data_IF_214358054247
#
_entry.id   IF_214358054247
#
_cell.length_a   1.000
_cell.length_b   1.000
_cell.length_c   1.000
_cell.angle_alpha   90.00
_cell.angle_beta   90.00
_cell.angle_gamma   90.00
#
_symmetry.space_group_name_H-M   'P 1'
#
loop_
_entity.id
_entity.type
_entity.pdbx_description
1 polymer ?
#
# COMPACT_ATOMS: atom_id res chain seq x y z
N UNK A 1 -23.53 3.30 21.30
CA UNK A 1 -22.95 4.78 21.31
C UNK A 1 -23.75 5.26 20.80
N UNK A 2 -24.46 6.28 21.44
CA UNK A 2 -25.52 7.49 21.30
C UNK A 2 -24.79 8.16 19.85
N UNK A 3 -25.68 8.45 18.98
CA UNK A 3 -25.19 9.70 17.77
C UNK A 3 -25.25 10.87 18.66
N UNK A 4 -23.58 11.62 18.24
CA UNK A 4 -23.14 12.54 18.56
C UNK A 4 -23.64 13.75 17.81
N UNK A 5 -24.95 14.48 18.02
CA UNK A 5 -25.54 15.94 17.39
C UNK A 5 -24.49 16.05 16.37
N UNK A 6 -25.18 16.66 15.23
CA UNK A 6 -24.09 17.71 14.67
C UNK A 6 -23.85 18.89 15.33
N UNK A 7 -24.46 19.19 16.10
CA UNK A 7 -24.51 20.68 17.21
C UNK A 7 -23.96 20.07 18.27
N UNK A 8 -23.21 19.09 18.67
CA UNK A 8 -22.46 18.51 19.86
C UNK A 8 -20.80 19.60 20.23
N UNK A 9 -21.39 20.00 21.75
CA UNK A 9 -20.00 20.41 22.04
C UNK A 9 -19.61 19.44 22.84
N UNK A 10 -19.66 17.94 22.99
CA UNK A 10 -18.76 17.21 23.90
C UNK A 10 -17.52 17.04 23.24
N UNK A 11 -16.87 17.21 24.17
CA UNK A 11 -14.70 17.12 24.08
C UNK A 11 -14.85 15.41 22.62
N UNK A 12 -14.57 15.50 21.79
CA UNK A 12 -13.93 14.36 20.81
C UNK A 12 -13.41 12.87 21.72
N UNK A 13 -13.63 11.56 21.64
CA UNK A 13 -12.91 10.89 21.74
C UNK A 13 -12.02 10.15 20.62
N UNK A 14 -13.20 10.32 19.70
CA UNK A 14 -12.77 9.59 18.10
C UNK A 14 -13.28 10.66 17.17
N UNK A 15 -12.63 10.43 15.71
CA UNK A 15 -12.66 11.04 14.71
C UNK A 15 -13.54 10.11 13.90
N UNK A 16 -15.08 10.05 13.53
CA UNK A 16 -15.62 9.23 12.57
C UNK A 16 -15.03 9.55 11.41
N UNK A 17 -15.15 10.63 10.48
CA UNK A 17 -14.88 11.21 9.61
C UNK A 17 -13.67 10.52 9.17
N UNK A 18 -12.84 10.88 10.31
CA UNK A 18 -11.09 9.92 9.57
C UNK A 18 -11.37 8.70 9.49
N UNK A 19 -12.91 7.86 10.34
CA UNK A 19 -12.26 6.38 10.37
C UNK A 19 -13.13 6.08 9.10
N UNK A 20 -13.88 6.84 8.78
CA UNK A 20 -14.50 6.62 7.58
C UNK A 20 -13.79 6.57 6.18
N UNK A 21 -12.95 7.76 5.89
CA UNK A 21 -12.87 8.12 4.69
C UNK A 21 -11.06 6.64 4.38
N UNK A 22 -10.79 6.23 6.18
CA UNK A 22 -9.33 5.37 6.04
C UNK A 22 -10.21 4.22 5.66
N UNK A 23 -11.55 3.85 5.95
CA UNK A 23 -12.42 2.93 5.34
C UNK A 23 -13.04 2.64 4.49
N UNK A 24 -13.17 4.05 3.50
CA UNK A 24 -13.27 3.77 2.60
C UNK A 24 -12.37 3.58 1.16
N UNK A 25 -11.44 4.18 1.71
CA UNK A 25 -9.79 4.41 1.06
C UNK A 25 -8.93 2.52 1.13
N UNK A 26 -9.51 1.96 1.70
CA UNK A 26 -9.32 0.38 2.13
C UNK A 26 -10.00 -0.34 0.91
N UNK A 27 -11.34 0.19 0.97
CA UNK A 27 -12.31 -0.37 -0.04
C UNK A 27 -11.83 -0.22 -1.60
N UNK A 28 -11.57 1.55 -2.04
CA UNK A 28 -11.05 1.41 -3.31
C UNK A 28 -9.51 1.22 -3.45
N UNK A 29 -8.61 1.07 -2.12
CA UNK A 29 -7.43 0.37 -2.72
C UNK A 29 -7.32 -1.17 -2.95
N UNK A 30 -8.86 -2.12 -2.53
CA UNK A 30 -8.45 -3.17 -2.98
C UNK A 30 -8.94 -3.23 -4.51
N UNK A 31 -10.42 -2.34 -4.71
CA UNK A 31 -10.39 -2.07 -6.21
C UNK A 31 -9.30 -1.93 -6.75
N UNK A 32 -8.86 -0.85 -6.81
CA UNK A 32 -7.47 -0.17 -7.74
C UNK A 32 -6.54 -1.90 -7.99
N UNK A 33 -6.37 -2.48 -6.74
CA UNK A 33 -5.23 -3.39 -7.39
C UNK A 33 -5.97 -4.58 -8.25
N UNK A 34 -7.32 -5.00 -7.66
CA UNK A 34 -7.93 -5.45 -9.18
C UNK A 34 -8.27 -5.11 -10.41
N UNK A 35 -8.59 -3.98 -10.70
CA UNK A 35 -8.46 -3.61 -11.56
C UNK A 35 -7.16 -3.15 -12.21
N UNK A 36 -6.12 -2.93 -11.55
CA UNK A 36 -4.41 -3.01 -12.07
C UNK A 36 -3.86 -4.28 -12.65
N UNK A 37 -4.51 -5.01 -11.84
CA UNK A 37 -4.04 -6.41 -12.42
C UNK A 37 -5.11 -7.24 -13.62
N UNK A 38 -6.23 -7.11 -13.23
CA UNK A 38 -6.96 -7.44 -14.10
C UNK A 38 -7.61 -7.12 -15.52
N UNK A 39 -7.86 -5.72 -15.31
CA UNK A 39 -8.65 -5.19 -16.56
C UNK A 39 -7.28 -4.83 -17.44
N UNK A 40 -7.47 -4.47 -18.92
CA UNK A 40 -6.46 -3.93 -19.61
C UNK A 40 -6.35 -2.65 -19.77
N UNK A 41 -5.03 -2.37 -19.29
CA UNK A 41 -4.74 -0.70 -19.26
C UNK A 41 -5.46 0.32 -19.93
N UNK A 42 -5.45 0.27 -21.22
CA UNK A 42 -6.60 1.10 -22.27
C UNK A 42 -7.54 1.40 -22.04
N UNK A 43 -8.43 0.44 -21.13
CA UNK A 43 -9.50 0.06 -20.82
C UNK A 43 -9.96 0.93 -19.39
N UNK A 44 -9.10 1.38 -18.59
CA UNK A 44 -8.92 2.68 -17.45
C UNK A 44 -9.34 3.57 -17.64
N UNK A 45 -10.54 4.22 -17.51
CA UNK A 45 -10.66 5.78 -17.24
C UNK A 45 -9.85 6.81 -16.54
N UNK A 46 -9.40 7.69 -17.19
CA UNK A 46 -8.45 8.84 -16.15
C UNK A 46 -9.37 9.17 -14.90
N UNK A 47 -10.68 9.12 -14.98
CA UNK A 47 -11.54 9.59 -14.03
C UNK A 47 -11.02 8.42 -12.56
N UNK A 48 -11.24 7.33 -12.85
CA UNK A 48 -11.10 6.55 -12.00
C UNK A 48 -9.22 6.07 -11.88
N UNK A 49 -8.29 6.38 -12.45
CA UNK A 49 -6.57 6.22 -12.26
C UNK A 49 -6.58 7.45 -11.04
N UNK A 50 -7.16 8.56 -11.14
CA UNK A 50 -7.00 9.89 -10.45
C UNK A 50 -7.79 9.24 -9.28
N UNK A 51 -9.10 8.86 -8.78
CA UNK A 51 -9.60 8.63 -7.83
C UNK A 51 -8.51 7.15 -7.03
N UNK A 52 -7.74 6.35 -7.76
CA UNK A 52 -7.39 5.60 -7.57
C UNK A 52 -5.89 5.73 -7.05
N UNK A 53 -5.26 6.98 -7.45
CA UNK A 53 -4.13 7.90 -6.71
C UNK A 53 -4.57 8.72 -5.62
N UNK A 54 -5.59 8.48 -5.31
CA UNK A 54 -6.13 9.02 -3.87
C UNK A 54 -6.38 8.40 -2.64
N UNK A 55 -6.07 6.97 -2.82
CA UNK A 55 -5.84 5.92 -1.66
C UNK A 55 -4.77 5.89 -0.74
N UNK A 56 -3.30 6.39 -1.25
CA UNK A 56 -2.16 6.58 -0.74
C UNK A 56 -2.41 7.48 0.31
N UNK A 57 -2.06 8.92 -0.70
CA UNK A 57 -2.32 10.15 0.18
C UNK A 57 -3.71 9.82 0.99
N UNK A 58 -4.75 9.27 0.95
CA UNK A 58 -5.97 9.11 2.15
C UNK A 58 -5.22 8.44 3.06
N UNK A 59 -4.70 7.43 3.41
CA UNK A 59 -4.21 6.45 4.37
C UNK A 59 -2.77 7.41 5.05
N UNK A 60 -1.90 8.12 4.10
CA UNK A 60 -0.82 8.31 4.81
C UNK A 60 -0.87 10.38 5.71
N UNK A 61 -2.62 11.16 5.00
CA UNK A 61 -2.45 12.18 5.85
C UNK A 61 -3.10 11.78 7.20
N UNK A 62 -4.43 10.55 6.92
CA UNK A 62 -4.96 9.91 8.08
C UNK A 62 -4.16 9.43 9.32
N UNK A 63 -2.90 8.89 8.64
CA UNK A 63 -1.99 8.84 9.73
C UNK A 63 -1.34 9.53 10.30
N UNK A 64 -0.76 10.65 10.03
CA UNK A 64 -0.57 11.65 10.11
C UNK A 64 -0.97 12.51 11.26
N UNK A 65 -2.48 12.23 10.94
CA UNK A 65 -3.67 13.07 11.86
C UNK A 65 -4.15 12.23 13.13
N UNK A 66 -3.81 10.89 12.91
CA UNK A 66 -4.00 9.96 14.01
C UNK A 66 -2.60 10.36 14.74
N UNK A 67 -1.73 10.55 14.03
CA UNK A 67 -0.27 10.61 15.11
C UNK A 67 0.00 11.87 16.02
N UNK A 68 -0.71 12.75 15.69
CA UNK A 68 -0.95 14.41 16.17
C UNK A 68 -1.78 14.39 17.53
N UNK A 69 -2.71 13.60 17.28
CA UNK A 69 -3.81 12.91 18.23
C UNK A 69 -3.23 12.13 19.12
N UNK A 70 -2.50 11.48 19.01
CA UNK A 70 -2.00 10.00 20.00
C UNK A 70 -0.63 10.36 20.77
N UNK A 71 -0.07 11.19 20.02
CA UNK A 71 1.19 12.05 20.70
C UNK A 71 1.01 13.39 22.06
N UNK A 72 0.16 13.85 21.69
CA UNK A 72 -0.09 14.88 22.70
C UNK A 72 -1.27 14.61 23.44
N UNK A 73 -0.69 14.63 25.08
CA UNK A 73 -1.71 14.36 25.97
C UNK A 73 -2.39 15.57 26.25
N UNK A 74 -3.79 16.17 26.13
CA UNK A 74 -4.80 17.32 26.83
C UNK A 74 -4.06 17.97 27.18
N UNK A 75 -3.13 17.74 28.59
CA UNK A 75 -1.77 18.85 29.20
C UNK A 75 -1.04 19.35 28.20
N UNK A 76 -0.71 18.85 26.92
CA UNK A 76 0.50 19.01 26.15
C UNK A 76 1.69 18.49 26.16
N UNK A 77 1.55 17.39 27.41
CA UNK A 77 2.90 16.61 27.47
C UNK A 77 3.03 15.55 26.53
N UNK A 78 4.20 15.17 26.23
CA UNK A 78 3.63 14.34 25.33
C UNK A 78 4.00 12.68 26.10
N UNK A 79 3.23 11.51 25.45
CA UNK A 79 3.21 10.50 25.74
C UNK A 79 4.38 9.58 25.39
N UNK A 80 4.59 8.57 26.24
CA UNK A 80 5.76 7.42 25.94
C UNK A 80 6.24 7.13 24.33
N UNK A 81 7.19 6.91 24.22
CA UNK A 81 7.63 6.45 22.52
C UNK A 81 7.22 4.93 22.48
N UNK A 82 7.58 4.42 23.52
CA UNK A 82 7.51 2.82 23.15
C UNK A 82 6.51 1.93 22.20
N UNK A 83 5.07 2.44 22.96
CA UNK A 83 4.10 1.58 22.57
C UNK A 83 3.97 2.30 21.33
N UNK A 84 3.99 3.63 20.84
CA UNK A 84 4.05 4.27 19.05
C UNK A 84 5.65 3.11 18.42
N UNK A 85 6.46 3.35 19.02
CA UNK A 85 7.81 2.57 18.18
C UNK A 85 7.54 0.97 17.98
N UNK A 86 7.06 0.54 18.59
CA UNK A 86 6.99 -1.31 18.86
C UNK A 86 5.36 -1.48 17.64
N UNK A 87 4.46 -0.54 17.38
CA UNK A 87 3.53 -0.43 16.64
C UNK A 87 4.13 -0.23 14.68
N UNK A 88 5.09 1.03 14.79
CA UNK A 88 5.46 1.60 14.01
C UNK A 88 6.25 0.25 13.56
N UNK A 89 7.41 -0.33 14.31
CA UNK A 89 8.48 -1.62 13.59
C UNK A 89 7.87 -2.60 13.67
N UNK A 90 6.07 -3.00 13.95
CA UNK A 90 5.02 -4.21 13.47
C UNK A 90 5.08 -3.75 12.15
N UNK A 91 4.65 -2.59 11.71
CA UNK A 91 4.40 -2.33 10.16
C UNK A 91 4.98 -2.32 9.22
N UNK A 92 6.56 -1.72 9.63
CA UNK A 92 7.62 -1.65 9.00
C UNK A 92 8.51 -3.01 8.84
N UNK A 93 8.09 -4.29 9.34
CA UNK A 93 8.39 -5.71 9.30
C UNK A 93 7.30 -5.84 8.27
N UNK A 94 5.48 -5.90 8.63
CA UNK A 94 5.22 -5.89 7.83
C UNK A 94 5.09 -5.43 6.20
N UNK A 95 5.93 -4.63 6.11
CA UNK A 95 5.97 -3.69 5.03
C UNK A 95 7.31 -4.32 3.88
N UNK A 96 8.40 -4.85 4.72
CA UNK A 96 9.25 -5.29 4.17
C UNK A 96 9.05 -6.80 3.72
N UNK A 97 8.24 -7.39 4.76
CA UNK A 97 7.86 -8.96 4.46
C UNK A 97 6.62 -9.49 3.41
N UNK A 98 6.24 -8.11 3.03
CA UNK A 98 5.21 -8.30 1.60
C UNK A 98 6.35 -8.49 0.60
N UNK A 99 7.63 -8.05 0.45
CA UNK A 99 8.06 -7.94 -0.62
C UNK A 99 9.36 -9.11 -0.36
N UNK A 100 9.57 -9.67 0.84
CA UNK A 100 9.97 -11.20 0.87
C UNK A 100 9.98 -12.04 -0.31
N UNK A 101 11.35 -12.62 -0.78
CA UNK A 101 11.24 -13.54 -1.91
C UNK A 101 9.90 -14.54 -1.76
N UNK A 102 9.75 -14.86 -0.34
CA UNK A 102 8.55 -15.91 -0.42
C UNK A 102 8.13 -16.02 0.67
N UNK A 103 7.32 -17.04 1.08
CA UNK A 103 6.93 -17.56 2.54
C UNK A 103 7.78 -18.75 3.38
N UNK A 104 8.69 -19.57 2.12
CA UNK A 104 9.09 -20.43 1.90
C UNK A 104 10.89 -20.42 2.55
N UNK A 105 11.80 -21.03 3.40
CA UNK A 105 12.80 -21.23 3.71
C UNK A 105 13.49 -21.64 2.05
N UNK A 106 13.07 -22.61 1.18
CA UNK A 106 13.36 -22.72 0.11
C UNK A 106 13.54 -21.22 -0.58
N UNK A 107 12.43 -20.29 -0.94
CA UNK A 107 12.75 -19.30 -1.12
C UNK A 107 13.28 -18.35 -0.97
N UNK A 108 14.06 -18.25 0.60
CA UNK A 108 14.91 -17.48 1.06
C UNK A 108 16.56 -17.64 0.86
N UNK A 109 16.78 -19.39 0.20
CA UNK A 109 17.78 -19.99 0.16
C UNK A 109 18.44 -20.44 -1.07
N UNK A 110 17.61 -21.27 -1.89
CA UNK A 110 17.81 -21.75 -2.88
C UNK A 110 17.20 -21.21 -4.26
N UNK A 111 15.74 -21.02 -3.93
CA UNK A 111 15.05 -20.29 -4.62
C UNK A 111 14.77 -18.93 -4.87
N UNK A 112 15.37 -18.43 -3.85
CA UNK A 112 15.85 -16.73 -3.65
C UNK A 112 16.46 -16.72 -5.60
N UNK A 113 16.39 -15.24 -6.11
CA UNK A 113 17.16 -14.78 -7.09
C UNK A 113 17.47 -13.39 -6.76
N UNK A 114 18.72 -12.59 -7.35
CA UNK A 114 18.82 -11.30 -6.78
C UNK A 114 17.98 -10.38 -7.33
N UNK A 115 17.45 -10.63 -7.76
CA UNK A 115 16.13 -9.92 -8.16
C UNK A 115 15.23 -9.79 -7.18
N UNK A 116 14.78 -11.23 -6.82
CA UNK A 116 13.75 -10.92 -5.55
C UNK A 116 14.02 -10.46 -4.36
N UNK A 117 15.42 -10.10 -3.72
CA UNK A 117 16.07 -9.35 -3.04
C UNK A 117 16.30 -8.27 -2.80
N UNK A 118 16.49 -8.35 -4.09
CA UNK A 118 16.26 -6.11 -4.25
C UNK A 118 15.06 -6.32 -4.18
N UNK A 119 13.68 -6.43 -4.45
CA UNK A 119 12.67 -6.24 -4.13
C UNK A 119 11.77 -6.06 -2.69
N UNK A 120 12.83 -7.01 -2.06
CA UNK A 120 12.30 -6.80 -0.28
C UNK A 120 12.94 -5.54 0.03
N UNK A 121 13.68 -5.07 -0.49
CA UNK A 121 14.40 -3.24 0.19
C UNK A 121 13.33 -2.57 -1.45
N UNK A 122 12.17 -2.98 -1.81
CA UNK A 122 11.59 -1.71 -2.31
C UNK A 122 10.88 -0.97 -1.28
N UNK A 123 10.73 0.10 -1.17
CA UNK A 123 10.30 1.25 -0.71
C UNK A 123 8.71 1.27 -1.56
N UNK A 124 7.68 0.74 -0.37
CA UNK A 124 5.90 1.19 -0.85
C UNK A 124 5.74 2.39 -0.01
N UNK A 125 4.12 2.18 0.33
CA UNK A 125 3.60 3.48 0.90
C UNK A 125 3.43 2.85 2.41
N UNK A 126 3.51 1.67 2.76
CA UNK A 126 4.01 1.48 4.21
C UNK A 126 4.95 1.88 4.82
N UNK A 127 6.08 1.61 4.00
CA UNK A 127 7.70 2.17 4.53
C UNK A 127 7.50 3.59 4.73
N UNK A 128 6.77 4.39 3.42
CA UNK A 128 6.73 5.73 3.34
C UNK A 128 6.02 6.21 4.61
N UNK A 129 4.76 5.58 5.33
CA UNK A 129 3.59 5.65 6.50
C UNK A 129 4.86 6.00 7.08
N UNK A 130 5.29 4.93 7.46
CA UNK A 130 6.15 4.41 8.47
C UNK A 130 7.50 5.30 8.62
N UNK A 131 8.43 5.91 7.52
CA UNK A 131 9.05 7.41 7.70
C UNK A 131 8.46 8.10 8.04
N UNK A 132 7.66 8.86 7.38
CA UNK A 132 7.09 10.12 8.05
C UNK A 132 6.34 9.96 9.05
N UNK A 133 5.77 9.27 9.56
CA UNK A 133 5.75 9.46 11.23
C UNK A 133 7.02 9.24 12.47
N UNK A 134 7.83 8.39 11.64
CA UNK A 134 9.05 8.59 12.44
C UNK A 134 9.75 9.69 12.92
N UNK A 135 10.09 10.55 11.55
CA UNK A 135 10.45 12.15 11.20
C UNK A 135 9.06 13.18 12.48
N UNK A 136 7.73 13.16 12.29
CA UNK A 136 6.95 13.61 12.88
C UNK A 136 7.27 13.65 13.92
N UNK A 137 7.26 12.36 14.80
CA UNK A 137 7.54 11.96 15.97
C UNK A 137 8.87 11.98 16.67
N UNK A 138 9.78 12.27 15.85
CA UNK A 138 11.24 13.11 16.37
C UNK A 138 10.93 14.23 16.63
N UNK A 139 10.38 14.93 15.27
CA UNK A 139 9.84 16.47 15.33
C UNK A 139 9.17 17.22 16.87
N UNK A 140 7.96 16.63 16.94
CA UNK A 140 6.81 16.47 18.53
C UNK A 140 7.59 16.37 19.24
N UNK A 141 8.86 15.51 19.41
CA UNK A 141 9.99 15.03 20.83
C UNK A 141 10.45 16.27 21.06
N UNK A 142 11.21 17.00 19.80
CA UNK A 142 12.42 17.93 19.81
C UNK A 142 11.50 19.74 19.91
N UNK A 143 10.42 19.53 19.24
CA UNK A 143 9.70 20.62 19.51
C UNK A 143 8.80 20.64 20.71
N UNK A 144 8.23 19.60 21.19
CA UNK A 144 7.52 19.68 22.68
C UNK A 144 5.87 20.38 22.61
N UNK A 145 6.19 21.23 22.01
CA UNK A 145 4.73 22.40 21.77
C UNK A 145 3.76 22.21 20.63
N UNK A 146 2.53 21.82 21.04
CA UNK A 146 2.08 21.29 20.08
C UNK A 146 1.61 22.45 18.37
N UNK A 147 1.56 23.36 18.92
CA UNK A 147 1.43 24.89 17.66
C UNK A 147 2.63 24.70 17.10
N UNK A 148 3.67 25.16 17.82
CA UNK A 148 5.07 25.25 17.05
C UNK A 148 4.97 23.57 16.19
N UNK A 149 4.88 22.51 16.93
CA UNK A 149 5.08 21.55 16.21
C UNK A 149 4.18 21.37 14.77
N UNK A 150 2.77 21.79 15.19
CA UNK A 150 2.01 22.16 13.83
C UNK A 150 2.46 22.67 12.73
N UNK A 151 3.24 24.35 12.73
CA UNK A 151 3.33 25.44 12.53
C UNK A 151 4.49 24.61 11.49
N UNK A 152 5.73 24.27 11.96
CA UNK A 152 6.94 23.53 11.30
C UNK A 152 7.06 22.30 10.55
N UNK A 153 5.76 21.42 11.10
CA UNK A 153 5.51 20.33 10.66
C UNK A 153 4.31 20.51 8.91
N UNK A 154 3.67 22.04 9.12
CA UNK A 154 3.45 22.11 8.07
C UNK A 154 4.36 23.17 6.60
N UNK A 155 5.15 23.57 7.36
CA UNK A 155 6.62 24.03 6.60
C UNK A 155 7.77 23.10 5.76
N UNK A 156 7.17 22.29 6.52
CA UNK A 156 8.08 21.22 6.15
C UNK A 156 7.18 20.28 5.05
N UNK A 157 6.03 20.33 5.30
CA UNK A 157 4.81 19.71 4.28
C UNK A 157 4.93 20.69 2.81
N UNK A 158 4.92 21.99 3.22
CA UNK A 158 4.91 22.64 1.69
C UNK A 158 6.12 22.76 1.52
N UNK A 159 7.44 22.66 2.06
CA UNK A 159 8.79 22.54 1.58
C UNK A 159 9.10 21.63 0.54
N UNK A 160 8.86 19.87 1.39
CA UNK A 160 8.78 18.97 0.45
C UNK A 160 8.22 18.57 -0.44
N UNK A 161 6.94 19.28 -0.78
CA UNK A 161 5.85 19.76 -2.31
C UNK A 161 6.60 20.22 -3.08
N UNK A 162 7.21 21.81 -2.75
CA UNK A 162 8.12 22.94 -3.50
C UNK A 162 9.15 22.01 -3.85
N UNK A 163 10.27 21.23 -3.17
CA UNK A 163 11.33 20.18 -3.77
C UNK A 163 11.18 18.97 -4.65
N UNK A 164 10.00 18.02 -4.49
CA UNK A 164 9.62 17.33 -4.78
C UNK A 164 9.71 16.95 -6.54
N UNK A 165 9.65 18.03 -6.91
CA UNK A 165 9.78 17.84 -8.60
C UNK A 165 10.96 17.70 -9.20
N UNK A 166 12.24 18.45 -8.22
CA UNK A 166 13.60 18.83 -8.84
C UNK A 166 13.88 17.62 -8.11
N UNK A 167 13.94 16.95 -7.18
CA UNK A 167 14.38 15.86 -6.40
C UNK A 167 14.30 14.08 -7.68
N UNK A 168 12.83 14.65 -8.07
CA UNK A 168 12.77 13.45 -8.70
C UNK A 168 13.03 13.63 -10.08
N UNK A 169 12.97 14.96 -11.09
CA UNK A 169 13.58 15.10 -12.24
C UNK A 169 15.46 14.87 -12.16
N UNK A 170 16.15 15.51 -11.67
CA UNK A 170 17.28 14.85 -11.57
C UNK A 170 17.61 13.34 -10.76
N UNK A 171 16.68 12.95 -10.66
CA UNK A 171 17.50 11.57 -9.53
C UNK A 171 18.62 12.34 -8.52
N UNK A 172 18.24 11.77 -7.30
CA UNK A 172 19.42 12.15 -6.18
C UNK A 172 19.71 10.42 -5.66
N UNK A 173 20.88 10.71 -5.20
CA UNK A 173 21.29 9.64 -3.77
C UNK A 173 21.78 8.22 -4.50
N UNK A 174 22.60 8.62 -5.60
CA UNK A 174 23.17 7.58 -6.98
C UNK A 174 24.53 7.03 -6.26
N UNK A 175 24.51 5.11 -5.87
CA UNK A 175 25.05 5.01 -5.24
C UNK A 175 25.04 4.57 -3.58
N UNK A 176 23.72 5.34 -3.44
CA UNK A 176 23.55 5.03 -2.05
C UNK A 176 22.88 3.64 -1.67
N UNK A 177 22.87 2.93 -0.62
CA UNK A 177 22.03 1.90 0.08
C UNK A 177 20.95 2.11 -0.47
N UNK A 178 20.01 0.95 -1.07
CA UNK A 178 18.76 0.30 -2.23
C UNK A 178 17.65 0.97 -0.95
N UNK A 179 17.69 0.85 0.24
CA UNK A 179 16.73 1.15 1.32
C UNK A 179 16.74 3.10 1.24
N UNK A 180 17.54 3.35 1.32
CA UNK A 180 17.71 4.54 1.78
C UNK A 180 17.43 5.66 0.31
N UNK A 181 18.20 5.10 -0.81
CA UNK A 181 17.54 5.43 -1.74
C UNK A 181 16.34 5.74 -2.28
N UNK A 182 15.41 4.63 -2.02
CA UNK A 182 14.38 4.64 -2.95
C UNK A 182 13.15 5.59 -1.74
N UNK A 183 13.26 5.97 -0.75
CA UNK A 183 13.05 6.58 0.40
C UNK A 183 13.27 7.86 -0.25
N UNK A 184 13.99 8.28 -1.18
CA UNK A 184 14.81 9.95 -1.66
C UNK A 184 14.15 9.81 -3.12
N UNK A 185 14.12 9.00 -3.71
CA UNK A 185 14.26 8.69 -5.32
C UNK A 185 13.80 7.64 -5.49
N UNK A 186 12.24 8.17 -6.98
CA UNK A 186 11.50 7.13 -7.15
C UNK A 186 12.29 6.63 -8.40
N UNK A 187 13.45 7.03 -9.35
CA UNK A 187 13.08 6.77 -10.24
C UNK A 187 14.22 4.88 -10.69
N UNK A 188 13.56 4.47 -11.85
CA UNK A 188 13.82 3.04 -11.64
C UNK A 188 15.48 2.71 -11.00
N UNK A 189 16.44 2.00 -10.01
CA UNK A 189 17.58 1.34 -10.10
C UNK A 189 17.54 0.04 -9.62
N UNK A 190 18.76 -0.51 -10.33
CA UNK A 190 18.88 -2.13 -10.12
C UNK A 190 17.21 -2.75 -9.93
N UNK A 191 16.57 -2.48 -10.91
CA UNK A 191 15.49 -3.12 -11.48
C UNK A 191 14.28 -3.01 -10.40
N UNK A 192 14.57 -2.50 -9.30
CA UNK A 192 13.54 -1.83 -8.46
C UNK A 192 12.65 -0.33 -8.59
N UNK A 193 12.11 0.23 -8.39
CA UNK A 193 11.51 1.63 -8.67
C UNK A 193 10.61 1.70 -7.49
N UNK A 194 11.29 3.01 -6.71
CA UNK A 194 9.64 3.17 -5.32
C UNK A 194 8.58 4.08 -6.00
N UNK A 195 7.47 3.21 -5.40
CA UNK A 195 6.12 4.30 -6.22
C UNK A 195 6.31 5.40 -5.06
N UNK A 196 6.50 5.13 -3.54
CA UNK A 196 6.22 6.46 -2.80
C UNK A 196 7.52 6.76 -2.04
N UNK A 197 8.58 7.70 -2.87
CA UNK A 197 8.97 8.49 -2.29
C UNK A 197 9.40 9.66 -1.23
N UNK A 198 9.52 9.74 -0.08
CA UNK A 198 9.45 10.29 0.93
C UNK A 198 8.81 11.88 0.56
N UNK A 199 9.70 12.68 -0.08
CA UNK A 199 9.26 13.89 -0.31
C UNK A 199 8.11 14.47 -0.87
N UNK A 200 7.32 14.30 -1.44
CA UNK A 200 5.88 13.84 -2.41
C UNK A 200 5.19 13.84 -1.31
N UNK A 201 5.21 12.37 -0.60
CA UNK A 201 4.23 12.01 0.01
C UNK A 201 4.16 12.27 1.47
N UNK A 202 5.21 12.90 2.05
CA UNK A 202 5.76 13.06 3.37
C UNK A 202 4.68 14.22 3.70
N UNK A 203 4.17 14.89 2.81
CA UNK A 203 3.24 16.19 2.79
C UNK A 203 2.18 16.24 3.09
N UNK A 204 1.76 14.49 2.91
CA UNK A 204 0.46 14.56 3.12
C UNK A 204 0.11 14.05 4.75
N UNK A 205 1.56 13.29 4.97
CA UNK A 205 1.67 12.76 6.57
C UNK A 205 1.54 14.26 7.67
N UNK A 206 2.18 15.33 7.29
CA UNK A 206 2.63 15.99 7.41
C UNK A 206 1.25 17.26 7.60
N UNK A 207 0.74 17.24 6.76
CA UNK A 207 -0.76 18.47 6.92
C UNK A 207 -1.80 17.60 7.31
N UNK A 208 -1.39 16.11 7.29
CA UNK A 208 -2.33 15.36 8.72
C UNK A 208 -2.12 15.50 9.31
N UNK A 209 -0.84 15.77 10.31
CA UNK A 209 -0.62 16.28 11.43
C UNK A 209 -1.03 17.44 11.91
N UNK A 210 -0.76 18.77 10.70
CA UNK A 210 -1.37 19.84 11.05
C UNK A 210 -2.90 20.07 11.39
N UNK A 211 -3.55 18.88 10.40
CA UNK A 211 -5.37 18.67 10.78
C UNK A 211 -5.36 18.58 12.48
N UNK A 212 -4.82 17.65 12.95
CA UNK A 212 -5.17 16.68 13.94
C UNK A 212 -4.32 17.31 15.21
N UNK A 213 -3.74 18.55 15.09
CA UNK A 213 -3.21 19.80 16.03
C UNK A 213 -4.40 20.56 15.85
N UNK A 214 -4.88 21.14 14.55
CA UNK A 214 -5.97 21.75 14.72
C UNK A 214 -7.53 21.41 15.68
N UNK A 215 -8.00 20.04 15.16
CA UNK A 215 -8.72 19.04 15.86
C UNK A 215 -8.49 19.08 17.44
N UNK A 216 -7.61 18.63 17.66
CA UNK A 216 -7.10 18.59 18.65
C UNK A 216 -7.51 19.85 19.98
N UNK A 217 -7.11 21.46 19.43
CA UNK A 217 -7.67 22.39 20.09
C UNK A 217 -8.76 22.95 19.78
N UNK A 218 -9.50 22.57 18.85
CA UNK A 218 -10.95 23.28 18.49
C UNK A 218 -12.14 21.73 18.93
N UNK A 219 -11.57 20.43 19.52
CA UNK A 219 -12.48 19.42 19.91
C UNK A 219 -12.24 18.93 20.63
N UNK A 220 -10.90 18.39 20.78
CA UNK A 220 -10.12 17.81 21.71
C UNK A 220 -10.29 18.11 23.30
N UNK A 221 -9.54 19.20 23.37
CA UNK A 221 -9.07 20.56 24.61
C UNK A 221 -10.21 20.76 24.79
N UNK A 222 -11.14 20.46 26.20
CA UNK A 222 -12.29 21.48 26.38
C UNK A 222 -11.36 23.04 27.27
N UNK A 223 -12.81 23.29 26.71
CA UNK A 223 -12.47 24.77 27.37
C UNK A 223 -14.18 24.70 28.10
N UNK A 224 -14.03 24.96 29.77
CA UNK A 224 -15.17 25.18 30.63
C UNK A 224 -15.95 23.67 30.50
N UNK A 225 -15.45 22.64 30.15
CA UNK A 225 -15.94 21.53 29.97
C UNK A 225 -16.83 20.88 28.51
N UNK A 226 -16.41 21.75 27.74
CA UNK A 226 -16.98 22.09 26.30
C UNK A 226 -15.91 22.09 25.15
N UNK A 227 -16.05 21.24 24.51
CA UNK A 227 -15.54 21.56 22.75
C UNK A 227 -15.33 22.93 22.58
N UNK A 228 -14.45 23.76 21.95
CA UNK A 228 -14.65 25.01 21.06
C UNK A 228 -15.57 25.07 19.85
N UNK A 229 -15.55 24.42 19.08
CA UNK A 229 -16.31 23.56 18.02
C UNK A 229 -17.26 22.61 18.01
N UNK A 230 -18.61 22.89 17.17
CA UNK A 230 -19.45 21.88 17.13
C UNK A 230 -18.71 20.54 15.83
N UNK A 231 -19.11 19.16 15.85
CA UNK A 231 -18.76 18.52 14.72
C UNK A 231 -19.12 19.42 13.27
N UNK A 232 -20.18 19.77 12.95
CA UNK A 232 -20.54 20.40 11.74
C UNK A 232 -20.08 21.58 11.99
N UNK A 233 -19.46 22.40 12.29
CA UNK A 233 -18.45 23.73 12.06
C UNK A 233 -16.78 22.91 11.85
N UNK A 234 -16.43 21.99 12.32
CA UNK A 234 -15.30 20.69 12.18
C UNK A 234 -15.41 20.75 10.55
N UNK A 235 -16.50 20.01 10.22
CA UNK A 235 -17.07 19.64 9.12
C UNK A 235 -16.95 20.39 7.66
N UNK A 236 -17.48 21.81 7.91
CA UNK A 236 -17.40 22.85 7.19
C UNK A 236 -16.73 23.01 7.23
N UNK A 237 -15.27 23.80 8.07
CA UNK A 237 -14.28 23.93 7.59
C UNK A 237 -13.55 23.68 7.11
N UNK A 238 -13.31 22.44 7.15
CA UNK A 238 -12.68 21.09 6.46
C UNK A 238 -12.97 21.04 4.81
N UNK A 239 -14.53 20.96 4.96
CA UNK A 239 -14.69 21.30 3.34
C UNK A 239 -14.32 22.31 2.35
N UNK A 240 -14.47 23.91 3.26
CA UNK A 240 -13.92 25.18 3.19
C UNK A 240 -12.55 25.00 2.49
N UNK A 241 -11.60 24.45 3.76
CA UNK A 241 -10.57 24.15 3.33
C UNK A 241 -9.94 23.40 2.29
N UNK A 242 -10.86 22.24 1.60
CA UNK A 242 -10.25 20.99 0.91
C UNK A 242 -10.79 21.87 -0.09
N UNK A 243 -12.11 23.04 -0.62
CA UNK A 243 -12.45 23.54 -1.64
C UNK A 243 -11.16 24.73 -2.19
N UNK A 244 -10.72 25.22 -0.90
CA UNK A 244 -9.76 26.26 -1.40
C UNK A 244 -8.24 25.41 -2.14
N UNK A 245 -7.84 24.18 -1.19
CA UNK A 245 -7.23 23.12 -1.83
C UNK A 245 -7.45 22.77 -3.49
N UNK A 246 -8.43 22.46 -3.75
CA UNK A 246 -8.66 22.24 -4.96
C UNK A 246 -8.67 22.95 -5.71
N UNK A 247 -9.69 23.98 -5.34
CA UNK A 247 -9.40 25.23 -6.29
C UNK A 247 -8.05 25.35 -6.85
N UNK A 248 -7.37 26.04 -6.08
CA UNK A 248 -6.05 26.22 -5.94
C UNK A 248 -4.98 25.51 -7.07
N UNK A 249 -5.12 24.17 -6.52
CA UNK A 249 -4.72 23.02 -7.16
C UNK A 249 -5.00 22.46 -8.79
N UNK A 250 -5.65 22.91 -9.38
CA UNK A 250 -6.54 23.18 -9.92
C UNK A 250 -6.03 24.00 -10.97
N UNK A 251 -6.31 25.19 -10.63
CA UNK A 251 -6.06 26.47 -11.30
C UNK A 251 -4.18 26.34 -11.64
N UNK A 252 -3.37 26.15 -10.47
CA UNK A 252 -2.09 26.53 -10.76
C UNK A 252 -1.38 25.02 -11.25
N UNK A 253 -2.20 24.10 -11.35
CA UNK A 253 -1.84 22.36 -11.57
C UNK A 253 -1.24 22.75 -13.41
N UNK A 254 -1.94 23.64 -14.05
CA UNK A 254 -1.44 24.13 -15.19
C UNK A 254 0.01 24.99 -15.34
N UNK A 255 -0.40 25.88 -14.78
CA UNK A 255 0.24 26.99 -14.75
C UNK A 255 1.93 26.61 -14.26
N UNK A 256 1.52 26.13 -13.29
CA UNK A 256 2.71 25.36 -12.22
C UNK A 256 3.93 24.70 -13.26
N UNK A 257 3.07 23.41 -14.31
CA UNK A 257 4.17 22.62 -15.62
C UNK A 257 4.29 23.47 -16.34
N UNK A 258 3.77 23.91 -16.84
CA UNK A 258 3.96 24.34 -18.04
C UNK A 258 4.87 25.94 -18.07
N UNK A 259 4.79 26.79 -17.03
CA UNK A 259 5.87 27.83 -16.82
C UNK A 259 7.21 27.78 -15.96
N UNK A 260 7.66 25.72 -15.95
CA UNK A 260 8.68 25.91 -15.48
C UNK A 260 9.56 24.84 -16.26
N UNK A 261 11.22 24.37 -16.25
CA UNK A 261 12.10 24.49 -16.69
C UNK A 261 11.88 22.94 -17.25
N UNK A 262 10.79 22.48 -17.24
CA UNK A 262 10.17 20.89 -17.25
C UNK A 262 10.27 21.02 -19.40
N UNK A 263 11.10 19.74 -19.13
CA UNK A 263 10.14 18.97 -20.61
C UNK A 263 9.24 18.34 -21.04
N UNK A 264 8.06 18.13 -22.15
CA UNK A 264 7.03 17.72 -22.25
C UNK A 264 6.55 16.77 -22.10
N UNK A 265 7.58 15.75 -22.10
CA UNK A 265 7.76 14.16 -21.80
C UNK A 265 7.79 14.10 -20.59
N UNK A 266 8.07 15.02 -19.56
CA UNK A 266 8.66 14.89 -18.43
C UNK A 266 7.61 15.35 -17.11
N UNK A 267 6.66 16.09 -18.17
CA UNK A 267 5.30 17.20 -17.55
C UNK A 267 4.26 15.83 -16.85
N UNK A 268 3.74 14.84 -17.83
CA UNK A 268 3.08 13.77 -17.29
C UNK A 268 3.71 12.91 -15.81
N UNK A 269 4.87 12.75 -15.67
CA UNK A 269 5.73 11.98 -14.55
C UNK A 269 5.63 12.77 -13.61
N UNK A 270 6.06 14.30 -13.45
CA UNK A 270 6.43 15.01 -12.85
C UNK A 270 4.45 15.67 -12.29
N UNK A 271 3.79 15.35 -12.79
CA UNK A 271 2.71 16.24 -12.14
C UNK A 271 1.71 15.69 -10.90
N UNK A 272 2.35 14.55 -10.43
CA UNK A 272 2.37 13.63 -9.08
C UNK A 272 2.91 14.36 -8.06
N UNK A 273 4.04 14.85 -8.21
CA UNK A 273 5.25 15.27 -7.06
C UNK A 273 4.99 16.68 -6.89
N UNK A 274 4.18 17.74 -7.69
CA UNK A 274 4.29 19.20 -7.15
C UNK A 274 2.96 19.51 -6.19
N UNK A 275 3.76 20.72 -5.66
CA UNK A 275 2.51 21.20 -4.72
C UNK A 275 1.39 21.11 -5.46
N UNK A 276 0.58 21.78 -6.33
CA UNK A 276 -0.01 21.90 -7.04
C UNK A 276 -1.10 20.16 -6.78
N UNK A 277 -0.63 19.32 -7.21
CA UNK A 277 -1.06 18.35 -7.02
C UNK A 277 -0.99 17.98 -5.96
N UNK A 278 -0.14 17.84 -4.62
CA UNK A 278 -0.72 17.52 -3.61
C UNK A 278 -1.86 18.09 -3.01
N UNK A 279 -2.15 19.40 -3.07
CA UNK A 279 -3.07 20.29 -2.82
C UNK A 279 -4.00 20.24 -3.08
N UNK A 280 -4.80 19.98 -4.78
CA UNK A 280 -5.41 19.05 -5.00
C UNK A 280 -6.19 17.45 -4.58
N UNK A 281 -5.22 16.75 -4.44
CA UNK A 281 -5.59 15.88 -3.80
C UNK A 281 -5.38 15.48 -2.70
N UNK A 282 -5.37 16.73 -1.53
CA UNK A 282 -5.91 17.47 -0.07
C UNK A 282 -7.03 17.56 -0.20
N UNK A 283 -7.37 18.52 -1.07
CA UNK A 283 -8.77 19.17 -1.83
C UNK A 283 -9.86 18.15 -1.44
N UNK A 284 -9.66 17.36 -2.41
CA UNK A 284 -10.65 15.63 -2.67
C UNK A 284 -10.68 14.78 -1.25
N UNK A 285 -9.35 14.87 -0.37
CA UNK A 285 -9.81 13.96 0.58
C UNK A 285 -10.38 14.92 1.84
N UNK A 286 -10.04 16.10 2.10
CA UNK A 286 -10.86 16.55 2.82
C UNK A 286 -12.44 17.06 2.55
N UNK A 287 -12.63 17.07 1.38
CA UNK A 287 -13.92 17.51 1.14
C UNK A 287 -14.58 15.79 1.36
N UNK A 288 -14.06 14.40 0.83
CA UNK A 288 -14.68 13.34 0.87
C UNK A 288 -14.97 13.27 2.49
N UNK A 289 -13.84 13.32 3.31
CA UNK A 289 -13.82 13.08 4.71
C UNK A 289 -15.00 14.26 5.31
N UNK A 290 -15.44 15.35 4.69
CA UNK A 290 -16.41 16.52 5.62
C UNK A 290 -18.01 15.61 5.27
N UNK A 291 -18.18 14.87 3.45
CA UNK A 291 -19.47 14.52 2.93
C UNK A 291 -19.67 13.33 3.53
N UNK A 292 -18.43 12.16 3.85
CA UNK A 292 -18.22 11.17 4.98
C UNK A 292 -19.10 11.63 6.33
N UNK A 293 -18.08 11.95 6.72
CA UNK A 293 -18.79 12.59 8.56
C UNK A 293 -19.84 13.08 8.11
N UNK A 294 -20.54 14.18 7.42
CA UNK A 294 -21.93 14.77 7.54
C UNK A 294 -22.61 13.32 6.93
N UNK A 295 -22.44 12.52 6.26
CA UNK A 295 -23.82 11.14 5.90
C UNK A 295 -23.65 10.31 7.04
N UNK A 296 -22.77 10.46 7.82
CA UNK A 296 -22.53 9.25 8.78
C UNK A 296 -23.59 10.06 10.08
N UNK A 297 -23.86 11.68 10.23
CA UNK A 297 -24.40 11.94 11.35
C UNK A 297 -25.68 12.29 11.11
N UNK A 298 -26.09 12.03 9.79
CA UNK A 298 -27.32 12.09 9.63
C UNK A 298 -28.11 11.21 9.08
N UNK A 299 -27.36 10.06 8.08
CA UNK A 299 -28.31 8.62 7.62
C UNK A 299 -28.37 7.83 8.98
N UNK A 300 -29.92 7.14 8.50
CA UNK A 300 -30.51 6.48 9.59
C UNK A 300 -29.40 5.00 10.31
N UNK A 301 -29.24 5.07 11.43
CA UNK A 301 -28.38 3.37 12.12
C UNK A 301 -28.96 2.44 11.72
N UNK A 302 -28.88 1.93 10.89
CA UNK A 302 -29.19 0.29 10.63
C UNK A 302 -28.50 -1.02 11.86
N UNK A 303 -29.27 -1.82 12.42
CA UNK A 303 -28.27 -2.42 13.01
C UNK A 303 -27.48 -3.57 12.58
N UNK A 304 -26.69 -3.60 13.32
CA UNK A 304 -25.28 -4.51 12.18
C UNK A 304 -24.33 -3.61 12.27
N UNK A 305 -23.08 -4.86 12.21
CA UNK A 305 -21.66 -4.12 12.36
C UNK A 305 -21.54 -3.13 10.94
N UNK A 306 -20.85 -1.97 10.88
CA UNK A 306 -20.88 -1.03 9.82
C UNK A 306 -19.47 -1.48 9.12
N UNK A 307 -19.92 -1.86 8.14
CA UNK A 307 -18.52 -3.23 7.38
C UNK A 307 -17.63 -1.74 6.71
N UNK A 308 -17.69 -0.34 6.53
CA UNK A 308 -16.79 0.51 6.21
C UNK A 308 -15.91 1.14 7.50
N UNK A 309 -16.38 1.32 8.64
CA UNK A 309 -15.78 1.15 10.14
C UNK A 309 -15.28 0.07 10.57
N UNK A 310 -15.57 -1.03 10.27
CA UNK A 310 -14.93 -2.58 10.16
C UNK A 310 -13.56 -2.49 9.55
N UNK A 311 -13.63 -2.08 8.36
CA UNK A 311 -12.35 -2.31 7.31
C UNK A 311 -11.12 -0.87 7.55
N UNK A 312 -11.72 0.38 8.65
CA UNK A 312 -10.69 1.22 8.97
C UNK A 312 -9.95 0.79 9.98
N UNK A 313 -10.63 0.05 11.16
CA UNK A 313 -9.77 -0.67 12.63
C UNK A 313 -9.11 -1.80 11.61
N UNK A 314 -9.07 -2.33 10.78
CA UNK A 314 -8.70 -3.79 10.27
C UNK A 314 -7.81 -3.38 9.05
N UNK A 315 -7.72 -1.94 9.17
CA UNK A 315 -6.63 -1.67 7.31
C UNK A 315 -5.64 -2.40 7.46
N UNK A 316 -4.61 -2.71 8.17
CA UNK A 316 -3.35 -3.39 8.10
C UNK A 316 -3.83 -4.96 7.51
N UNK A 317 -4.61 -5.58 8.41
CA UNK A 317 -5.34 -6.60 7.89
C UNK A 317 -5.62 -7.09 6.65
N UNK A 318 -6.87 -5.99 6.52
CA UNK A 318 -6.97 -6.27 4.69
C UNK A 318 -6.13 -5.86 3.87
N UNK A 319 -5.45 -5.14 3.93
CA UNK A 319 -3.85 -4.72 3.65
C UNK A 319 -3.07 -5.69 3.32
N UNK A 320 -3.14 -6.35 3.93
CA UNK A 320 -2.16 -7.98 3.70
C UNK A 320 -2.93 -8.88 3.28
N UNK A 321 -4.06 -9.16 3.50
CA UNK A 321 -5.11 -10.13 3.27
C UNK A 321 -5.29 -10.23 1.82
N UNK A 322 -5.61 -8.95 1.12
CA UNK A 322 -6.14 -8.85 -0.51
C UNK A 322 -4.83 -8.91 -1.06
N UNK A 323 -3.69 -8.16 -0.95
CA UNK A 323 -2.47 -8.31 -1.59
C UNK A 323 -2.15 -9.88 -2.02
N UNK A 324 -2.08 -10.77 -0.59
CA UNK A 324 -1.89 -12.16 -0.81
C UNK A 324 -2.80 -12.76 -1.40
N UNK A 325 -4.13 -12.34 -1.78
CA UNK A 325 -5.61 -12.94 -2.37
C UNK A 325 -4.63 -12.65 -3.60
N UNK A 326 -4.84 -11.75 -4.10
CA UNK A 326 -4.47 -11.08 -5.46
C UNK A 326 -2.88 -12.03 -6.21
N UNK A 327 -2.24 -11.17 -5.52
CA UNK A 327 -0.82 -11.46 -5.94
C UNK A 327 -0.43 -12.85 -5.67
N UNK A 328 -0.89 -13.69 -4.59
CA UNK A 328 -0.36 -14.76 -3.94
C UNK A 328 -1.38 -16.02 -4.28
N UNK A 329 -2.56 -16.06 -4.45
CA UNK A 329 -3.17 -17.16 -4.07
C UNK A 329 -3.91 -16.76 -5.68
N UNK A 330 -4.39 -15.60 -6.16
CA UNK A 330 -5.13 -16.24 -7.47
C UNK A 330 -4.19 -15.44 -8.71
N UNK A 331 -3.54 -15.13 -8.32
CA UNK A 331 -2.03 -15.68 -9.64
C UNK A 331 -1.03 -16.68 -9.49
N UNK A 332 -1.44 -17.69 -8.27
CA UNK A 332 -0.62 -18.81 -8.34
C UNK A 332 -0.76 -19.64 -10.07
N UNK A 333 0.59 -20.20 -10.43
CA UNK A 333 0.37 -20.52 -11.88
C UNK A 333 -0.89 -21.89 -11.62
N UNK A 334 -1.09 -22.74 -10.75
CA UNK A 334 -2.20 -23.63 -10.68
C UNK A 334 -3.90 -22.97 -11.04
N UNK A 335 -3.95 -22.12 -10.46
CA UNK A 335 -4.91 -21.18 -10.22
C UNK A 335 -5.46 -20.36 -11.97
N UNK A 336 -3.81 -19.38 -11.91
CA UNK A 336 -4.02 -18.88 -13.53
C UNK A 336 -3.98 -19.68 -14.63
N UNK A 337 -3.88 -20.95 -14.86
CA UNK A 337 -3.37 -22.27 -15.76
C UNK A 337 -4.99 -22.77 -15.69
N UNK A 338 -5.84 -22.76 -14.95
CA UNK A 338 -7.56 -23.39 -14.52
C UNK A 338 -8.32 -22.40 -15.11
N UNK A 339 -8.45 -21.09 -14.53
CA UNK A 339 -9.39 -19.83 -14.82
C UNK A 339 -9.03 -18.26 -15.41
N UNK A 340 -7.86 -18.85 -16.30
CA UNK A 340 -7.28 -17.97 -17.43
C UNK A 340 -7.13 -16.62 -16.79
N UNK A 341 -7.20 -16.40 -15.25
CA UNK A 341 -7.24 -15.02 -14.70
C UNK A 341 -5.95 -14.79 -14.69
N UNK A 342 -5.22 -14.17 -16.12
CA UNK A 342 -4.04 -13.85 -15.98
C UNK A 342 -3.69 -12.15 -15.95
N UNK A 343 -2.99 -11.14 -15.64
CA UNK A 343 -2.48 -10.34 -16.10
C UNK A 343 -4.00 -9.82 -17.50
N UNK A 344 -4.18 -8.55 -17.34
CA UNK A 344 -4.87 -8.00 -18.12
C UNK A 344 -5.99 -8.86 -19.04
N UNK A 345 -6.38 -10.16 -18.68
CA UNK A 345 -6.52 -11.08 -19.02
C UNK A 345 -8.39 -10.63 -19.15
N UNK A 346 -9.03 -10.15 -18.17
CA UNK A 346 -10.29 -9.40 -17.61
C UNK A 346 -11.19 -8.66 -18.64
N UNK A 347 -12.19 -8.21 -19.21
CA UNK A 347 -13.42 -7.30 -19.40
C UNK A 347 -13.66 -7.07 -18.20
N UNK A 348 -14.39 -5.33 -18.12
CA UNK A 348 -15.21 -5.35 -17.15
C UNK A 348 -15.60 -5.99 -16.50
N UNK A 349 -16.96 -6.83 -16.88
CA UNK A 349 -17.52 -7.44 -16.13
C UNK A 349 -16.70 -8.47 -15.41
N UNK A 350 -16.13 -9.12 -15.58
CA UNK A 350 -14.81 -9.98 -15.26
C UNK A 350 -14.31 -9.64 -13.65
N UNK A 351 -13.79 -8.46 -13.97
CA UNK A 351 -12.93 -7.25 -13.04
C UNK A 351 -13.85 -6.80 -11.92
N UNK A 352 -15.19 -6.69 -12.07
CA UNK A 352 -16.03 -5.77 -11.49
C UNK A 352 -16.48 -6.98 -10.33
N UNK A 353 -16.85 -8.41 -10.92
CA UNK A 353 -17.48 -9.21 -10.47
C UNK A 353 -16.05 -9.86 -9.27
N UNK A 354 -14.54 -9.77 -9.87
CA UNK A 354 -13.55 -10.32 -8.52
C UNK A 354 -13.37 -9.42 -7.74
N UNK A 355 -13.61 -8.12 -8.30
CA UNK A 355 -13.44 -7.06 -6.95
C UNK A 355 -14.43 -6.56 -5.83
N UNK A 356 -15.91 -7.03 -6.53
CA UNK A 356 -16.68 -7.28 -5.95
C UNK A 356 -16.51 -8.53 -4.56
N UNK A 357 -16.17 -9.47 -5.31
CA UNK A 357 -16.39 -10.74 -4.56
C UNK A 357 -14.80 -10.20 -3.66
N UNK A 358 -13.38 -9.80 -3.63
CA UNK A 358 -12.73 -9.54 -2.81
C UNK A 358 -12.84 -8.36 -1.75
N UNK A 359 -14.04 -7.66 -1.75
CA UNK A 359 -14.01 -6.58 -1.25
C UNK A 359 -14.82 -7.54 -0.44
N UNK A 360 -15.95 -8.31 -0.56
CA UNK A 360 -17.04 -9.01 0.14
C UNK A 360 -16.16 -9.65 1.06
N UNK A 361 -15.04 -10.71 0.81
CA UNK A 361 -14.06 -11.44 1.62
C UNK A 361 -13.79 -10.87 2.60
N UNK A 362 -12.81 -9.86 2.12
CA UNK A 362 -11.93 -8.92 3.00
C UNK A 362 -12.83 -8.13 4.01
N UNK A 363 -13.83 -7.63 3.67
CA UNK A 363 -15.06 -6.88 4.58
C UNK A 363 -15.56 -7.85 5.81
N UNK A 364 -15.98 -9.28 5.05
CA UNK A 364 -16.15 -10.36 5.80
C UNK A 364 -15.32 -10.74 7.11
N UNK A 365 -14.18 -10.69 6.19
CA UNK A 365 -12.79 -11.24 7.36
C UNK A 365 -12.24 -10.10 8.61
N UNK A 366 -12.46 -8.98 8.37
CA UNK A 366 -12.39 -8.10 8.84
C UNK A 366 -13.46 -7.95 9.76
N UNK A 367 -14.37 -8.31 9.28
CA UNK A 367 -15.81 -8.29 10.62
C UNK A 367 -15.60 -9.26 11.21
N UNK A 368 -15.09 -11.00 10.53
CA UNK A 368 -14.77 -11.69 11.67
C UNK A 368 -13.74 -12.34 12.77
N UNK A 369 -12.73 -11.08 12.17
CA UNK A 369 -11.76 -10.88 13.07
C UNK A 369 -12.12 -10.22 14.20
N UNK A 370 -12.84 -9.19 13.78
CA UNK A 370 -13.25 -8.16 15.24
C UNK A 370 -14.42 -8.78 16.28
N UNK A 371 -15.06 -9.49 15.30
CA UNK A 371 -15.55 -10.95 16.51
C UNK A 371 -14.72 -11.69 17.36
N UNK A 372 -13.95 -12.11 16.55
CA UNK A 372 -12.59 -13.09 17.53
C UNK A 372 -11.76 -12.48 18.62
N UNK A 373 -11.49 -11.07 18.34
CA UNK A 373 -10.98 -10.04 19.10
C UNK A 373 -11.92 -9.68 20.54
N UNK A 374 -12.62 -9.83 20.48
CA UNK A 374 -14.05 -9.74 21.49
C UNK A 374 -13.59 -10.63 22.75
N UNK A 375 -12.91 -11.90 22.25
CA UNK A 375 -12.13 -12.98 23.42
C UNK A 375 -10.50 -13.50 23.49
N UNK A 376 -9.95 -12.83 23.98
CA UNK A 376 -8.45 -12.86 24.09
C UNK A 376 -8.37 -14.08 24.24
N UNK A 377 -8.62 -15.13 24.59
CA UNK A 377 -8.67 -16.21 24.55
C UNK A 377 -8.34 -16.95 23.05
N UNK A 378 -9.42 -17.00 22.50
CA UNK A 378 -9.92 -17.58 20.83
C UNK A 378 -8.81 -17.10 20.55
N UNK A 379 -8.64 -14.86 20.38
CA UNK A 379 -7.90 -14.59 19.65
C UNK A 379 -6.29 -15.07 19.62
N UNK A 380 -5.85 -15.21 20.53
CA UNK A 380 -4.41 -15.43 21.13
C UNK A 380 -4.03 -16.71 20.80
N UNK A 381 -5.47 -18.37 20.79
CA UNK A 381 -5.55 -19.36 20.33
C UNK A 381 -5.09 -19.25 18.56
N UNK A 382 -6.02 -18.32 18.09
CA UNK A 382 -5.74 -18.87 16.43
C UNK A 382 -4.67 -18.15 16.03
N UNK A 383 -4.14 -16.83 16.93
CA UNK A 383 -2.71 -16.48 16.04
C UNK A 383 -1.70 -17.64 16.38
N UNK A 384 -1.88 -18.49 17.59
CA UNK A 384 -0.86 -19.37 17.59
C UNK A 384 -1.20 -20.46 16.59
N UNK A 385 -1.98 -20.84 16.70
CA UNK A 385 -2.23 -21.69 15.28
C UNK A 385 -2.08 -21.32 14.05
N UNK A 386 -2.32 -20.28 13.83
CA UNK A 386 -1.72 -19.11 12.28
C UNK A 386 -0.62 -19.17 12.23
N UNK A 387 0.67 -18.78 13.11
CA UNK A 387 1.86 -18.57 13.51
C UNK A 387 2.71 -20.16 13.17
N UNK A 388 1.80 -21.25 13.74
CA UNK A 388 2.24 -22.65 13.90
C UNK A 388 2.51 -23.28 12.46
N UNK A 389 0.79 -22.95 11.77
CA UNK A 389 1.07 -23.56 10.38
C UNK A 389 1.74 -22.95 9.78
N UNK A 390 2.10 -21.35 9.89
CA UNK A 390 3.02 -20.26 8.89
C UNK A 390 4.45 -21.13 9.26
N UNK A 391 4.85 -21.20 10.17
CA UNK A 391 6.39 -21.85 10.56
C UNK A 391 6.80 -23.04 10.34
N UNK A 392 5.51 -23.83 9.99
CA UNK A 392 5.51 -25.61 9.62
C UNK A 392 5.76 -25.04 7.97
N UNK A 393 4.33 -24.77 7.26
CA UNK A 393 4.68 -23.78 6.04
C UNK A 393 6.04 -23.27 5.11
N UNK A 394 7.02 -22.28 6.50
CA UNK A 394 7.98 -21.81 6.08
C UNK A 394 9.48 -23.16 6.04
N UNK A 395 9.09 -23.74 7.31
CA UNK A 395 9.89 -24.91 6.82
C UNK A 395 9.80 -25.73 5.75
N UNK A 396 9.19 -25.93 5.90
CA UNK A 396 8.16 -27.49 4.66
C UNK A 396 8.39 -27.02 3.08
N UNK A 397 7.61 -25.64 3.30
CA UNK A 397 7.23 -25.15 1.53
C UNK A 397 8.56 -25.51 0.79
N UNK A 398 7.71 -25.09 -0.90
CA UNK A 398 8.94 -24.75 -1.49
C UNK A 398 10.25 -26.01 -1.74
N UNK A 399 10.08 -26.69 -1.24
CA UNK A 399 11.45 -28.03 -1.15
C UNK A 399 10.91 -28.96 -2.58
N UNK A 400 9.71 -29.15 -2.25
CA UNK A 400 8.75 -29.94 -3.54
C UNK A 400 9.41 -28.95 -5.23
N UNK A 401 9.26 -27.56 -5.16
CA UNK A 401 9.88 -27.14 -6.15
C UNK A 401 10.94 -27.26 -6.26
N UNK A 402 11.71 -27.31 -5.35
CA UNK A 402 13.57 -27.14 -5.67
C UNK A 402 13.46 -28.29 -6.06
N UNK A 403 13.46 -29.30 -5.62
CA UNK A 403 13.18 -31.12 -6.54
C UNK A 403 12.83 -30.60 -7.47
N UNK A 404 12.03 -30.32 -7.67
CA UNK A 404 11.13 -30.56 -9.01
C UNK A 404 12.43 -29.82 -10.09
N UNK A 405 12.92 -28.66 -9.90
CA UNK A 405 13.59 -28.01 -10.77
C UNK A 405 14.92 -28.48 -10.87
N UNK A 406 15.58 -29.28 -9.85
CA UNK A 406 16.92 -29.87 -9.62
C UNK A 406 16.79 -31.34 -10.30
N UNK A 407 15.52 -31.65 -10.74
CA UNK A 407 15.36 -32.76 -12.01
C UNK A 407 15.07 -32.40 -13.05
N UNK A 408 14.57 -31.69 -13.13
CA UNK A 408 13.88 -30.88 -14.22
C UNK A 408 14.54 -28.84 -14.51
N UNK A 409 15.53 -29.11 -14.85
CA UNK A 409 16.22 -27.57 -14.74
C UNK A 409 15.84 -26.82 -16.24
N UNK A 410 15.54 -27.58 -17.27
CA UNK A 410 14.90 -26.81 -18.36
C UNK A 410 13.25 -26.76 -18.26
N UNK A 411 12.88 -26.87 -17.49
CA UNK A 411 11.39 -26.31 -16.78
C UNK A 411 11.15 -25.15 -15.87
N UNK A 412 12.67 -24.45 -15.70
CA UNK A 412 12.84 -23.44 -14.40
C UNK A 412 12.30 -22.51 -15.79
N UNK A 413 12.22 -21.22 -15.03
CA UNK A 413 11.27 -20.17 -15.63
C UNK A 413 12.37 -19.26 -14.81
N UNK A 414 12.96 -19.78 -13.37
CA UNK A 414 13.39 -18.15 -13.16
C UNK A 414 15.34 -18.69 -13.18
N UNK A 415 16.07 -17.69 -13.19
CA UNK A 415 17.45 -18.27 -12.90
C UNK A 415 18.15 -18.43 -11.27
N UNK A 416 17.98 -19.48 -10.96
CA UNK A 416 17.88 -19.68 -9.67
C UNK A 416 19.48 -20.20 -9.70
N UNK A 417 20.28 -20.02 -8.72
CA UNK A 417 21.79 -20.48 -8.72
C UNK A 417 22.56 -21.42 -8.82
N UNK A 418 21.38 -22.40 -8.26
CA UNK A 418 21.74 -23.89 -8.32
C UNK A 418 21.31 -24.49 -9.51
N UNK A 419 20.86 -23.74 -10.79
CA UNK A 419 20.26 -24.51 -11.89
C UNK A 419 21.76 -24.99 -12.68
N UNK A 420 22.73 -23.93 -12.93
CA UNK A 420 24.15 -24.56 -13.74
C UNK A 420 24.75 -25.83 -13.35
N UNK A 421 24.48 -25.77 -12.34
CA UNK A 421 25.01 -26.84 -11.34
C UNK A 421 23.64 -28.92 -11.82
N UNK A 422 22.45 -27.94 -11.78
CA UNK A 422 21.51 -29.00 -12.42
C UNK A 422 21.97 -29.40 -13.66
N UNK A 423 21.90 -28.20 -14.40
CA UNK A 423 21.88 -28.74 -15.77
C UNK A 423 23.60 -29.63 -16.25
N UNK A 424 24.61 -29.32 -15.23
CA UNK A 424 25.54 -30.11 -15.94
C UNK A 424 25.54 -31.65 -15.27
N UNK A 425 24.56 -31.55 -14.08
CA UNK A 425 24.42 -33.15 -13.79
C UNK A 425 23.65 -34.15 -14.85
N UNK A 426 22.58 -33.21 -15.53
CA UNK A 426 21.43 -33.86 -16.76
C UNK A 426 22.09 -33.80 -18.00
N UNK A 427 23.92 -33.36 -17.55
CA UNK A 427 24.43 -33.56 -19.48
C UNK A 427 23.95 -32.16 -20.51
N UNK A 428 23.24 -31.86 -19.77
CA UNK A 428 22.56 -30.59 -20.66
C UNK A 428 23.85 -29.60 -20.93
N UNK A 429 23.58 -28.41 -22.19
CA UNK A 429 24.24 -28.09 -22.69
C UNK A 429 24.18 -26.48 -21.37
N UNK A 430 25.51 -25.96 -21.02
CA UNK A 430 25.86 -24.72 -20.00
C UNK A 430 25.43 -23.22 -20.46
N UNK A 431 24.61 -23.00 -19.31
CA UNK A 431 24.21 -21.62 -19.67
C UNK A 431 24.26 -20.58 -18.70
N UNK A 432 24.79 -19.64 -19.12
CA UNK A 432 25.13 -18.40 -17.64
C UNK A 432 24.34 -17.87 -16.32
N UNK A 433 23.30 -18.68 -16.47
CA UNK A 433 22.24 -17.94 -15.64
C UNK A 433 21.06 -19.79 -15.57
N UNK A 434 21.61 -20.92 -15.93
CA UNK A 434 21.35 -21.92 -16.23
C UNK A 434 18.98 -22.22 -16.32
N UNK A 435 19.29 -21.28 -17.05
CA UNK A 435 17.99 -21.48 -17.84
C UNK A 435 18.06 -21.91 -19.46
N UNK A 436 16.93 -22.70 -19.63
CA UNK A 436 17.26 -23.55 -21.03
C UNK A 436 17.27 -22.66 -22.07
N UNK A 437 18.13 -22.75 -23.05
CA UNK A 437 17.81 -21.30 -24.01
C UNK A 437 17.03 -22.13 -25.55
N UNK A 438 16.52 -23.41 -25.42
CA UNK A 438 16.03 -24.54 -26.45
C UNK A 438 15.28 -24.51 -26.05
N UNK A 439 13.65 -24.53 -26.68
CA UNK A 439 12.11 -24.90 -26.53
C UNK A 439 11.59 -26.40 -26.67
N UNK A 440 12.87 -26.83 -27.64
CA UNK A 440 12.96 -28.42 -27.21
C UNK A 440 13.51 -28.98 -26.26
N UNK A 441 14.34 -28.70 -25.25
CA UNK A 441 14.82 -29.25 -24.30
C UNK A 441 13.55 -29.69 -23.37
N UNK A 442 12.95 -27.86 -22.87
CA UNK A 442 11.50 -28.15 -22.56
C UNK A 442 10.38 -29.11 -23.04
N UNK A 443 9.80 -29.01 -23.77
CA UNK A 443 9.05 -29.88 -24.28
C UNK A 443 9.17 -31.28 -24.18
N UNK A 444 10.22 -32.07 -24.53
CA UNK A 444 10.77 -33.04 -24.07
C UNK A 444 10.96 -33.39 -22.89
N UNK A 445 11.30 -32.63 -21.43
CA UNK A 445 11.06 -32.94 -20.36
C UNK A 445 9.34 -33.07 -19.78
N UNK A 446 8.59 -32.22 -20.47
CA UNK A 446 7.38 -31.99 -20.26
C UNK A 446 6.70 -33.54 -20.98
N UNK A 447 7.03 -34.04 -22.38
CA UNK A 447 6.11 -35.33 -22.55
C UNK A 447 7.01 -36.35 -21.73
N UNK A 448 8.10 -36.16 -21.15
CA UNK A 448 9.10 -37.25 -20.29
C UNK A 448 7.88 -37.41 -19.05
N UNK A 449 7.63 -36.27 -18.52
CA UNK A 449 6.59 -35.94 -17.33
C UNK A 449 5.34 -36.48 -17.62
N UNK A 450 4.81 -37.29 -18.41
CA UNK A 450 3.67 -37.14 -19.27
C UNK A 450 2.75 -35.81 -19.12
N UNK A 451 3.48 -34.44 -19.08
CA UNK A 451 2.79 -33.66 -19.23
C UNK A 451 2.02 -33.16 -20.67
N UNK A 452 1.04 -32.00 -20.57
CA UNK A 452 0.17 -31.68 -21.65
C UNK A 452 1.12 -31.04 -22.53
N UNK A 453 1.98 -30.99 -23.24
CA UNK A 453 2.28 -30.54 -24.52
C UNK A 453 1.33 -29.34 -25.46
N UNK A 454 1.47 -28.25 -25.55
CA UNK A 454 0.55 -27.38 -26.69
C UNK A 454 1.21 -28.08 -28.24
N UNK A 455 0.28 -27.12 -29.06
CA UNK A 455 0.28 -27.81 -30.52
C UNK A 455 2.05 -27.30 -30.83
N UNK A 456 2.30 -26.42 -30.30
CA UNK A 456 3.79 -25.66 -30.24
C UNK A 456 4.81 -26.76 -30.39
N UNK A 457 4.24 -26.95 -29.05
CA UNK A 457 5.67 -28.42 -28.20
C UNK A 457 5.71 -29.35 -29.43
N UNK A 458 4.68 -29.89 -29.49
CA UNK A 458 4.49 -30.70 -30.29
C UNK A 458 4.98 -30.69 -31.42
N UNK A 459 4.31 -29.44 -32.85
CA UNK A 459 5.14 -29.25 -33.50
C UNK A 459 6.74 -29.29 -33.42
N UNK A 460 7.29 -28.45 -32.19
CA UNK A 460 8.63 -28.61 -32.10
C UNK A 460 9.86 -29.95 -31.53
N UNK A 461 8.69 -30.78 -31.19
CA UNK A 461 9.18 -32.34 -30.93
C UNK A 461 8.85 -33.54 -32.10
N UNK A 462 8.16 -33.21 -33.09
CA UNK A 462 7.49 -33.57 -33.94
C UNK A 462 8.52 -33.13 -35.38
N UNK A 463 9.23 -31.45 -35.87
CA UNK A 463 10.01 -31.49 -36.46
C UNK A 463 11.65 -32.16 -36.33
N UNK A 464 11.99 -33.04 -37.15
CA UNK A 464 12.59 -33.84 -37.14
C UNK A 464 14.01 -32.74 -37.19
N UNK A 465 15.01 -32.82 -36.34
CA UNK A 465 16.25 -32.27 -36.74
C UNK A 465 16.75 -32.49 -37.65
N UNK A 466 16.80 -31.68 -38.58
CA UNK A 466 18.18 -31.65 -39.52
C UNK A 466 19.36 -31.37 -39.28
#
# INVERSE_FOLDING_TARGET
MQSQPLHDLTPSKRCDWLDLIRGWAVIVMIEVHCVNVWLHKGLIPEWLNYLNGLVAPSFILASGYSLALSTFRPDGTLRPFGPTARRLGFILLCAYLLHAPGLTLAEWTVLATPQKYRELFKIDVLQCIVYSLLILQGLARLIRRPAAYAWVAGTLAVGCALAAPYVWQQGVADGWWMPIRGLVNGNPDRGVTALFPLFTWFSFAAFGSVLGVLYRHVRVLPVAGRARWTEARWLGALALAGLLCLAWGTWKGKTWLWGGPWADWELGRLHNHTLPSVLQRMGFICLGGAFLGWFEAVRPRLPGPNPVMAASRESLLLYLLHLNLIFGLLLADPIRLRTGWDWYALGWAGTLTLTALLIGLNLAAGIGWQRVRKDPARAWRLQRAGLMALGVWFVAGGWITYHHFRRSPELATEPYAFLPAARARKGLPPTPDGLSRDPREAAREKARLRGKLTPEERRLLDSKGE
#
